data_IF_614734345252
#
_entry.id   IF_614734345252
#
_cell.length_a   1.000
_cell.length_b   1.000
_cell.length_c   1.000
_cell.angle_alpha   90.00
_cell.angle_beta   90.00
_cell.angle_gamma   90.00
#
_symmetry.space_group_name_H-M   'P 1'
#
loop_
_entity.id
_entity.type
_entity.pdbx_description
1 polymer ?
#
# COMPACT_ATOMS: atom_id res chain seq x y z
N UNK A 1 32.10 21.23 17.92
CA UNK A 1 31.93 21.29 16.44
C UNK A 1 30.54 20.94 16.13
N UNK A 2 29.42 21.66 15.99
CA UNK A 2 28.02 21.38 15.50
C UNK A 2 28.01 20.25 14.11
N UNK A 3 27.54 19.29 14.47
CA UNK A 3 27.43 18.36 12.83
C UNK A 3 26.27 19.05 12.75
N UNK A 4 26.27 19.96 11.51
CA UNK A 4 25.55 19.96 10.43
C UNK A 4 24.94 18.73 9.64
N UNK A 5 23.94 18.68 9.87
CA UNK A 5 22.81 17.70 9.43
C UNK A 5 22.47 18.30 7.97
N UNK A 6 23.35 17.55 7.32
CA UNK A 6 22.45 17.71 5.65
C UNK A 6 21.49 17.13 5.24
N UNK A 7 20.39 18.20 5.12
CA UNK A 7 19.35 17.55 5.27
C UNK A 7 19.26 16.99 3.00
N UNK A 8 19.57 15.83 2.94
CA UNK A 8 19.77 15.62 1.46
C UNK A 8 18.21 16.09 1.15
N UNK A 9 18.15 16.39 -0.54
CA UNK A 9 16.84 17.30 -0.93
C UNK A 9 15.77 16.04 -1.24
N UNK A 10 14.90 16.02 -0.61
CA UNK A 10 14.11 14.86 -0.95
C UNK A 10 14.13 14.91 -2.74
N UNK A 11 14.70 13.95 -3.30
CA UNK A 11 14.40 13.69 -4.83
C UNK A 11 13.46 14.07 -5.29
N UNK A 12 12.54 15.60 -5.77
CA UNK A 12 11.34 15.86 -6.64
C UNK A 12 11.05 14.13 -7.54
N UNK A 13 9.78 13.57 -6.62
CA UNK A 13 9.02 13.00 -7.59
C UNK A 13 9.19 13.28 -9.26
N UNK A 14 9.89 12.84 -10.27
CA UNK A 14 10.06 13.44 -11.40
C UNK A 14 8.44 13.40 -12.34
N UNK A 15 8.08 14.39 -13.14
CA UNK A 15 6.89 14.68 -13.80
C UNK A 15 7.08 13.52 -14.77
N UNK A 16 8.06 12.70 -14.85
CA UNK A 16 8.02 11.18 -15.70
C UNK A 16 6.49 10.91 -15.76
N UNK A 17 6.38 10.26 -17.41
CA UNK A 17 5.60 8.98 -17.41
C UNK A 17 4.76 8.30 -16.17
N UNK A 18 3.34 8.17 -16.08
CA UNK A 18 3.25 6.71 -15.57
C UNK A 18 3.21 5.77 -16.40
N UNK A 19 4.44 4.81 -16.05
CA UNK A 19 4.00 3.43 -17.33
C UNK A 19 2.58 2.89 -16.82
N UNK A 20 2.54 1.78 -17.63
CA UNK A 20 0.91 1.57 -17.45
C UNK A 20 -0.37 2.26 -17.44
N UNK A 21 0.19 3.66 -17.48
CA UNK A 21 -1.04 4.60 -17.02
C UNK A 21 -2.88 4.00 -17.46
N UNK A 22 -3.05 3.82 -18.81
CA UNK A 22 -4.27 3.14 -19.21
C UNK A 22 -4.43 2.32 -18.35
N UNK A 23 -3.72 0.88 -17.64
CA UNK A 23 -4.18 0.29 -16.72
C UNK A 23 -4.72 0.35 -15.64
N UNK A 24 -3.56 1.60 -14.85
CA UNK A 24 -3.69 2.14 -13.60
C UNK A 24 -4.74 3.24 -13.34
N UNK A 25 -5.55 3.49 -14.57
CA UNK A 25 -6.38 4.26 -14.35
C UNK A 25 -7.63 3.43 -14.29
N UNK A 26 -7.57 2.36 -15.16
CA UNK A 26 -8.44 1.47 -15.48
C UNK A 26 -8.76 0.87 -13.47
N UNK A 27 -7.70 0.41 -13.25
CA UNK A 27 -7.68 0.32 -11.57
C UNK A 27 -8.80 1.19 -10.81
N UNK A 28 -8.19 2.16 -11.63
CA UNK A 28 -9.10 3.94 -10.62
C UNK A 28 -10.39 3.16 -10.52
N UNK A 29 -10.96 3.06 -11.75
CA UNK A 29 -12.35 3.45 -12.19
C UNK A 29 -13.42 2.08 -11.84
N UNK A 30 -12.41 0.98 -11.30
CA UNK A 30 -13.25 -0.03 -10.31
C UNK A 30 -13.11 0.68 -9.20
N UNK A 31 -11.97 1.49 -8.78
CA UNK A 31 -12.34 2.25 -7.03
C UNK A 31 -12.86 2.96 -6.94
N UNK A 32 -13.38 3.35 -8.02
CA UNK A 32 -14.83 4.57 -8.03
C UNK A 32 -16.13 4.57 -7.91
N UNK A 33 -16.06 2.84 -8.15
CA UNK A 33 -17.15 2.00 -8.33
C UNK A 33 -17.81 1.38 -6.91
N UNK A 34 -16.53 1.72 -5.55
CA UNK A 34 -16.81 1.26 -4.60
C UNK A 34 -16.97 1.95 -3.48
N UNK A 35 -16.69 3.29 -3.89
CA UNK A 35 -17.02 4.49 -2.90
C UNK A 35 -18.58 4.15 -2.56
N UNK A 36 -18.58 4.51 -0.98
CA UNK A 36 -19.67 4.47 -0.38
C UNK A 36 -20.15 5.85 0.16
N UNK A 37 -21.35 6.26 0.42
CA UNK A 37 -21.88 7.37 0.69
C UNK A 37 -21.33 8.13 1.88
N UNK A 38 -20.66 7.62 3.04
CA UNK A 38 -19.90 8.27 3.85
C UNK A 38 -18.65 8.72 3.18
N UNK A 39 -18.38 8.62 2.37
CA UNK A 39 -16.88 9.20 1.28
C UNK A 39 -16.09 8.39 1.38
N UNK A 40 -15.74 7.37 1.82
CA UNK A 40 -15.07 6.26 2.21
C UNK A 40 -14.85 5.22 0.73
N UNK A 41 -14.02 4.12 0.73
CA UNK A 41 -14.15 3.13 -0.33
C UNK A 41 -14.63 1.94 0.30
N UNK A 42 -14.98 1.08 0.07
CA UNK A 42 -15.73 -0.30 0.06
C UNK A 42 -14.27 -1.13 1.03
N UNK A 43 -14.68 -1.91 1.83
CA UNK A 43 -13.76 -2.88 2.16
C UNK A 43 -13.95 -3.58 3.62
N UNK A 44 -12.44 -3.27 4.57
CA UNK A 44 -12.58 -4.19 5.60
C UNK A 44 -12.04 -2.96 6.41
N UNK A 45 -12.41 -1.59 6.42
CA UNK A 45 -12.45 -0.34 7.34
C UNK A 45 -11.73 0.62 6.53
N UNK A 46 -11.21 1.96 7.65
CA UNK A 46 -10.71 3.31 7.21
C UNK A 46 -9.56 2.74 6.22
N UNK A 47 -8.56 2.05 6.90
CA UNK A 47 -7.10 1.39 6.53
C UNK A 47 -7.20 1.12 4.74
N UNK A 48 -8.58 0.56 4.38
CA UNK A 48 -8.80 0.33 2.94
C UNK A 48 -8.95 1.16 2.02
N UNK A 49 -9.88 2.26 2.81
CA UNK A 49 -9.85 3.52 1.74
C UNK A 49 -8.91 4.33 1.95
N UNK A 50 -8.12 4.54 3.01
CA UNK A 50 -6.57 4.96 3.04
C UNK A 50 -5.95 4.52 1.47
N UNK A 51 -5.96 2.83 1.38
CA UNK A 51 -5.27 2.04 0.74
C UNK A 51 -5.99 2.91 -1.24
N UNK A 52 -6.97 3.03 -1.53
CA UNK A 52 -7.96 3.76 -2.06
C UNK A 52 -7.62 5.18 -2.59
N UNK A 53 -7.52 5.80 -1.73
CA UNK A 53 -6.83 7.12 -1.62
C UNK A 53 -5.52 6.96 -2.48
N UNK A 54 -4.84 6.44 -1.68
CA UNK A 54 -3.15 6.17 -2.52
C UNK A 54 -3.26 5.37 -4.58
N UNK A 55 -4.15 4.52 -4.05
CA UNK A 55 -4.35 4.21 -5.69
C UNK A 55 -4.51 5.20 -6.49
N UNK A 56 -5.53 5.97 -6.30
CA UNK A 56 -5.98 7.05 -7.14
C UNK A 56 -4.52 8.42 -7.30
N UNK A 57 -3.84 8.23 -5.98
CA UNK A 57 -2.95 9.08 -6.73
C UNK A 57 -2.24 9.18 -7.14
N UNK A 58 -1.69 7.87 -6.54
CA UNK A 58 -0.44 7.19 -7.73
C UNK A 58 -0.81 6.84 -9.15
N UNK A 59 -2.06 6.63 -9.87
CA UNK A 59 -2.84 6.78 -10.72
C UNK A 59 -2.56 8.18 -11.74
N UNK A 60 -2.28 8.92 -10.66
CA UNK A 60 -2.18 10.71 -11.31
C UNK A 60 -3.38 12.00 -10.76
N UNK A 61 -4.75 10.81 -10.60
CA UNK A 61 -6.08 11.79 -10.01
C UNK A 61 -5.79 12.48 -8.70
N UNK A 62 -6.63 13.34 -8.56
CA UNK A 62 -7.38 14.05 -7.28
C UNK A 62 -8.27 13.21 -6.81
N UNK A 63 -7.93 12.60 -5.79
CA UNK A 63 -9.28 11.67 -4.68
C UNK A 63 -10.41 12.92 -4.64
N UNK A 64 -9.69 13.62 -4.45
CA UNK A 64 -10.79 14.92 -4.10
C UNK A 64 -11.89 15.02 -5.46
N UNK A 65 -11.72 14.51 -6.25
CA UNK A 65 -12.74 14.69 -7.28
C UNK A 65 -13.71 13.72 -7.66
N UNK A 66 -13.88 12.60 -6.64
CA UNK A 66 -14.55 11.74 -6.26
C UNK A 66 -15.50 12.50 -4.92
N UNK A 67 -16.77 11.95 -5.10
CA UNK A 67 -17.65 11.77 -4.06
C UNK A 67 -18.52 11.60 -4.55
N UNK A 68 -19.77 10.93 -3.26
CA UNK A 68 -20.67 9.91 -3.26
C UNK A 68 -21.90 10.64 -2.49
N UNK A 69 -23.31 10.80 -2.60
CA UNK A 69 -23.84 11.66 -1.76
C UNK A 69 -23.53 13.26 -0.91
N UNK A 70 -22.61 13.90 -1.84
CA UNK A 70 -21.77 14.78 -1.38
C UNK A 70 -20.92 14.86 -0.47
N UNK A 71 -20.22 13.63 -0.04
CA UNK A 71 -19.54 13.27 0.74
C UNK A 71 -17.89 13.18 -0.25
N UNK A 72 -16.82 13.49 0.22
CA UNK A 72 -15.82 12.97 -0.16
C UNK A 72 -14.75 12.34 0.27
N UNK A 73 -13.66 11.68 -0.21
CA UNK A 73 -12.57 11.18 0.79
C UNK A 73 -11.89 12.12 1.69
N UNK A 74 -11.92 12.98 1.94
CA UNK A 74 -11.41 14.30 2.45
C UNK A 74 -12.37 14.02 3.99
N UNK A 75 -13.86 14.31 3.41
CA UNK A 75 -15.10 14.38 4.13
C UNK A 75 -14.88 12.91 5.44
N UNK A 76 -14.65 11.93 4.62
CA UNK A 76 -14.66 10.33 5.46
C UNK A 76 -13.59 10.63 5.97
N UNK A 77 -12.13 10.73 6.17
CA UNK A 77 -11.22 11.08 6.13
C UNK A 77 -11.05 12.12 7.63
N UNK A 78 -11.82 13.12 7.65
CA UNK A 78 -11.71 13.52 8.99
C UNK A 78 -12.76 13.14 9.76
N UNK A 79 -13.75 12.04 9.57
CA UNK A 79 -14.66 11.51 10.25
C UNK A 79 -13.96 10.36 11.04
N UNK A 80 -13.07 9.52 10.19
CA UNK A 80 -12.19 8.27 11.18
C UNK A 80 -11.32 9.10 12.08
N UNK A 81 -10.80 10.04 11.40
CA UNK A 81 -9.45 10.05 12.17
C UNK A 81 -9.04 10.43 13.77
N UNK A 82 -10.02 10.83 14.01
CA UNK A 82 -10.49 10.22 16.17
C UNK A 82 -10.60 9.15 16.25
N UNK A 83 -10.70 7.85 15.73
CA UNK A 83 -10.42 6.29 15.53
C UNK A 83 -9.15 6.07 15.59
N UNK A 84 -8.30 6.88 15.04
CA UNK A 84 -6.74 6.23 15.00
C UNK A 84 -6.17 6.36 15.74
N UNK A 85 -6.30 5.39 16.94
CA UNK A 85 -5.61 5.97 18.13
C UNK A 85 -4.00 4.70 17.82
N UNK A 86 -3.76 3.98 17.11
CA UNK A 86 -2.52 3.28 17.21
C UNK A 86 -1.63 3.27 16.09
N UNK A 87 -0.43 3.36 16.23
CA UNK A 87 0.80 3.90 15.29
C UNK A 87 0.24 3.32 14.05
N UNK A 88 -0.05 2.49 13.60
CA UNK A 88 -0.22 1.93 11.98
C UNK A 88 -1.37 2.53 11.00
N UNK A 89 -2.65 2.47 11.86
CA UNK A 89 -4.00 3.28 11.32
C UNK A 89 -3.40 4.72 11.45
N UNK A 90 -3.12 5.13 12.37
CA UNK A 90 -2.88 7.06 12.18
C UNK A 90 -1.76 7.00 11.15
N UNK A 91 -0.60 6.56 11.17
CA UNK A 91 0.24 6.71 10.19
C UNK A 91 -0.02 6.59 8.40
N UNK A 92 -0.86 5.42 8.60
CA UNK A 92 -1.93 5.35 6.98
C UNK A 92 -2.74 6.70 6.75
N UNK A 93 -3.17 7.06 7.97
CA UNK A 93 -4.56 8.22 8.33
C UNK A 93 -3.41 9.56 7.92
N UNK A 94 -2.42 10.04 8.16
CA UNK A 94 -1.35 10.76 8.14
C UNK A 94 -0.87 10.91 6.58
N UNK A 95 -0.86 9.69 6.12
CA UNK A 95 0.15 9.69 4.58
C UNK A 95 -1.02 10.01 3.76
N UNK A 96 -2.72 9.75 4.22
CA UNK A 96 -3.69 9.86 2.83
C UNK A 96 -3.82 11.22 3.13
N UNK A 97 -4.15 12.39 4.28
CA UNK A 97 -4.00 13.27 4.76
C UNK A 97 -3.46 13.87 3.53
N UNK A 98 -1.77 13.63 3.78
CA UNK A 98 -1.16 14.43 2.57
C UNK A 98 -1.50 13.54 1.02
N UNK A 99 -1.88 12.78 0.81
CA UNK A 99 -2.33 12.65 -0.87
C UNK A 99 -3.74 13.66 -0.82
N UNK A 100 -4.73 14.34 -0.10
CA UNK A 100 -5.88 15.03 -0.03
C UNK A 100 -5.18 16.25 -0.10
N UNK A 101 -3.82 16.44 0.35
CA UNK A 101 -3.43 17.94 -0.01
C UNK A 101 -4.12 18.80 1.80
N UNK A 102 -4.38 17.42 2.98
CA UNK A 102 -4.80 17.86 4.05
C UNK A 102 -3.37 18.23 4.83
N UNK A 103 -3.41 19.04 5.74
CA UNK A 103 -2.40 19.01 7.01
C UNK A 103 -2.92 17.90 8.13
N UNK A 104 -1.73 16.69 8.09
CA UNK A 104 -1.55 15.78 8.53
C UNK A 104 -1.33 16.06 10.11
N UNK A 105 -1.34 17.18 10.93
CA UNK A 105 -1.15 17.38 11.95
C UNK A 105 -2.81 18.01 12.31
N UNK A 106 -3.48 18.29 11.81
CA UNK A 106 -4.79 18.35 12.37
C UNK A 106 -6.15 17.60 11.17
N UNK A 107 -6.31 16.91 11.81
CA UNK A 107 -7.61 15.66 10.67
C UNK A 107 -8.54 15.31 11.56
N UNK A 108 -9.86 16.40 11.68
CA UNK A 108 -10.94 16.31 12.58
C UNK A 108 -10.42 16.48 14.07
N UNK A 109 -9.27 17.36 13.82
CA UNK A 109 -8.89 17.96 15.38
C UNK A 109 -7.91 16.58 15.70
N UNK A 110 -7.38 15.75 15.08
CA UNK A 110 -6.34 14.57 15.60
C UNK A 110 -4.91 15.18 15.08
N UNK A 111 -4.04 15.34 15.59
CA UNK A 111 -2.34 15.12 15.21
C UNK A 111 -2.13 13.79 14.62
N UNK A 112 -2.37 13.42 13.92
CA UNK A 112 -1.97 12.12 13.47
C UNK A 112 -0.67 11.62 13.36
N UNK A 113 -0.20 12.36 12.84
CA UNK A 113 1.66 12.46 13.33
C UNK A 113 2.55 12.59 14.46
N UNK A 114 2.10 12.88 15.26
CA UNK A 114 1.72 12.65 16.73
C UNK A 114 1.44 11.67 17.33
N UNK A 115 0.25 11.09 16.98
CA UNK A 115 -0.26 9.94 17.35
C UNK A 115 0.74 8.74 16.47
N UNK A 116 1.11 8.33 15.30
CA UNK A 116 1.87 7.70 14.66
C UNK A 116 3.61 7.87 15.21
N UNK A 117 3.81 8.95 15.73
CA UNK A 117 5.36 9.06 16.09
C UNK A 117 4.94 8.56 17.94
N UNK A 118 4.75 8.84 18.38
CA UNK A 118 4.51 8.61 19.89
C UNK A 118 4.47 7.19 20.37
N UNK A 119 4.10 6.26 19.34
CA UNK A 119 4.67 4.91 19.61
C UNK A 119 6.07 4.58 19.65
N UNK A 120 6.72 5.39 19.12
CA UNK A 120 8.11 4.96 19.28
C UNK A 120 8.60 4.40 21.07
N UNK A 121 9.25 3.13 20.68
CA UNK A 121 9.80 2.69 21.87
C UNK A 121 11.54 2.29 22.09
N UNK A 122 12.09 3.32 22.90
CA UNK A 122 13.56 3.41 22.62
C UNK A 122 14.42 1.99 23.29
N UNK A 123 13.39 1.31 23.99
CA UNK A 123 13.95 0.13 24.69
C UNK A 123 14.01 -1.03 23.58
N UNK A 124 13.01 -1.02 22.64
CA UNK A 124 13.00 -2.22 21.58
C UNK A 124 12.78 -1.63 20.12
N UNK A 125 13.59 -0.01 20.05
CA UNK A 125 13.58 0.78 18.59
C UNK A 125 12.58 0.57 17.90
N UNK A 126 11.37 0.25 18.25
CA UNK A 126 10.46 -0.02 17.78
C UNK A 126 9.11 0.62 17.31
N UNK A 127 8.15 1.39 16.70
CA UNK A 127 6.87 1.86 16.53
C UNK A 127 5.89 0.25 16.45
N UNK A 128 6.20 -0.78 16.19
CA UNK A 128 5.22 -1.94 16.47
C UNK A 128 6.03 -2.73 17.16
N UNK A 129 5.72 -4.15 17.61
CA UNK A 129 6.01 -5.31 17.59
C UNK A 129 6.39 -6.30 16.33
N UNK A 130 5.63 -5.86 15.57
CA UNK A 130 5.73 -6.62 14.28
C UNK A 130 6.37 -5.69 13.40
N UNK A 131 7.48 -6.40 12.09
CA UNK A 131 7.85 -5.64 11.23
C UNK A 131 7.04 -5.07 10.03
N UNK A 132 6.14 -5.47 9.88
CA UNK A 132 5.13 -5.00 8.86
C UNK A 132 4.60 -3.39 9.38
N UNK A 133 3.76 -3.56 10.03
CA UNK A 133 3.38 -2.48 10.96
C UNK A 133 4.43 -1.30 11.28
N UNK A 134 5.71 -1.48 11.55
CA UNK A 134 6.56 -1.11 12.15
C UNK A 134 7.17 -0.06 10.73
N UNK A 135 7.34 -0.87 9.59
CA UNK A 135 7.47 -0.54 8.29
C UNK A 135 7.13 -0.06 7.68
N UNK A 136 5.49 0.10 7.78
CA UNK A 136 4.26 1.20 7.62
C UNK A 136 4.32 2.58 8.31
N UNK A 137 4.54 2.53 9.44
CA UNK A 137 4.95 3.90 10.50
C UNK A 137 5.83 4.50 9.67
N UNK A 138 7.33 3.70 9.76
CA UNK A 138 8.35 4.45 9.23
C UNK A 138 8.41 5.03 7.50
N UNK A 139 7.54 4.35 6.87
CA UNK A 139 7.55 4.86 5.29
C UNK A 139 6.92 6.30 5.38
N UNK A 140 5.45 6.25 6.53
CA UNK A 140 4.73 7.38 6.42
C UNK A 140 5.09 8.13 6.96
N UNK A 141 5.85 8.54 7.96
CA UNK A 141 6.83 9.71 8.85
C UNK A 141 7.70 9.87 8.05
N UNK A 142 8.85 9.16 7.47
CA UNK A 142 9.52 9.64 6.73
C UNK A 142 9.30 10.27 5.41
N UNK A 143 8.23 9.98 4.91
CA UNK A 143 7.23 10.88 3.79
C UNK A 143 7.13 12.34 4.39
N UNK A 144 6.09 12.38 5.38
CA UNK A 144 5.97 13.49 6.16
C UNK A 144 6.70 14.14 6.54
N UNK A 145 7.92 13.85 6.74
CA UNK A 145 9.50 15.01 6.85
C UNK A 145 9.94 14.70 8.00
N UNK A 146 9.14 13.37 8.92
CA UNK A 146 9.60 13.08 9.80
C UNK A 146 11.20 11.97 9.77
N UNK A 147 11.93 12.34 10.11
CA UNK A 147 13.29 11.44 10.00
C UNK A 147 12.94 9.84 10.89
N UNK A 148 13.46 9.11 10.23
CA UNK A 148 13.34 7.81 11.25
C UNK A 148 14.64 7.69 12.24
N UNK A 149 13.98 7.47 13.66
CA UNK A 149 15.68 7.13 13.94
C UNK A 149 16.63 6.28 13.61
N UNK A 150 17.90 6.21 14.46
CA UNK A 150 18.49 5.26 13.61
C UNK A 150 18.40 3.55 14.39
N UNK A 151 17.53 3.67 15.48
CA UNK A 151 17.05 2.65 16.32
C UNK A 151 15.91 1.87 15.23
N UNK A 152 15.11 2.66 14.38
CA UNK A 152 14.04 2.19 14.10
C UNK A 152 14.85 1.68 12.20
N UNK A 153 15.73 2.02 12.46
CA UNK A 153 16.49 0.68 11.45
C UNK A 153 17.29 -0.51 11.90
N UNK A 154 17.75 -0.01 13.01
CA UNK A 154 18.31 -1.53 13.76
C UNK A 154 17.12 -2.33 13.82
N UNK A 155 15.99 -1.75 14.20
CA UNK A 155 14.97 -2.69 14.13
C UNK A 155 14.97 -3.99 12.92
N UNK A 156 14.56 -3.16 11.76
CA UNK A 156 14.63 -3.79 10.90
C UNK A 156 15.92 -4.16 10.72
N UNK A 157 16.90 -4.44 10.71
CA UNK A 157 18.43 -5.21 10.57
C UNK A 157 18.23 -6.32 11.63
N UNK A 158 18.10 -6.11 12.53
CA UNK A 158 18.03 -6.95 13.83
C UNK A 158 16.72 -7.98 13.27
N UNK A 159 16.04 -7.80 12.89
CA UNK A 159 14.60 -8.07 12.77
C UNK A 159 14.67 -9.34 11.01
N UNK A 160 16.03 -9.00 9.97
CA UNK A 160 16.02 -9.38 9.09
C UNK A 160 16.78 -11.02 9.23
N UNK A 161 16.15 -12.47 8.83
CA UNK A 161 16.05 -13.32 8.53
C UNK A 161 17.15 -14.05 8.19
N UNK A 162 17.81 -15.39 8.24
CA UNK A 162 19.28 -15.66 7.75
C UNK A 162 19.35 -15.52 5.99
N UNK A 163 18.19 -16.10 5.94
CA UNK A 163 17.69 -16.01 4.02
C UNK A 163 17.71 -14.44 3.21
N UNK A 164 17.67 -13.86 4.27
CA UNK A 164 17.49 -11.88 3.76
C UNK A 164 16.45 -11.34 3.87
N UNK A 165 15.45 -12.38 4.06
CA UNK A 165 13.93 -11.90 4.42
C UNK A 165 13.26 -11.38 5.37
N UNK A 166 12.08 -10.32 5.55
CA UNK A 166 11.41 -10.67 6.84
C UNK A 166 10.11 -10.81 6.74
N UNK A 167 9.47 -11.27 8.04
CA UNK A 167 8.36 -11.83 8.19
C UNK A 167 6.98 -11.51 9.22
N UNK A 168 5.89 -11.41 9.02
CA UNK A 168 4.97 -10.72 10.04
C UNK A 168 5.30 -11.76 11.07
N UNK A 169 5.48 -12.88 11.16
CA UNK A 169 5.44 -14.04 12.36
C UNK A 169 6.72 -14.58 12.11
N UNK A 170 7.70 -13.93 12.05
CA UNK A 170 9.15 -14.96 12.43
C UNK A 170 9.12 -15.32 10.72
N UNK A 171 8.36 -15.71 10.14
CA UNK A 171 8.45 -16.75 9.02
C UNK A 171 8.71 -15.79 7.54
N UNK A 172 9.80 -15.46 6.73
CA UNK A 172 10.16 -14.47 5.86
C UNK A 172 8.97 -14.96 4.64
N UNK A 173 8.55 -13.91 4.40
CA UNK A 173 7.11 -13.77 3.40
C UNK A 173 7.47 -12.33 2.25
N UNK A 174 7.15 -12.65 1.28
CA UNK A 174 6.84 -10.77 0.33
C UNK A 174 6.90 -9.69 0.57
N UNK A 175 5.68 -9.86 1.09
CA UNK A 175 5.10 -8.90 1.51
C UNK A 175 5.26 -8.15 2.75
N UNK A 176 5.52 -8.33 3.94
CA UNK A 176 6.74 -8.09 4.67
C UNK A 176 7.94 -7.54 4.61
N UNK A 177 8.22 -8.35 3.59
CA UNK A 177 10.19 -8.12 3.21
C UNK A 177 9.73 -6.99 1.91
N UNK A 178 9.16 -6.59 0.99
CA UNK A 178 8.91 -5.67 0.32
C UNK A 178 8.36 -4.74 1.27
N UNK A 179 7.45 -4.30 2.47
CA UNK A 179 7.63 -2.81 2.89
C UNK A 179 8.97 -3.13 3.51
N UNK A 180 9.24 -3.83 4.52
CA UNK A 180 10.71 -3.79 4.90
C UNK A 180 11.90 -2.94 4.08
N UNK A 181 11.74 -3.37 3.14
CA UNK A 181 12.71 -3.08 1.70
C UNK A 181 12.43 -1.33 1.71
N UNK A 182 11.10 -0.90 1.21
CA UNK A 182 10.45 0.43 1.49
C UNK A 182 11.12 1.56 2.54
N UNK A 183 10.88 0.40 3.69
CA UNK A 183 11.19 1.62 5.01
C UNK A 183 12.31 1.62 4.76
N UNK A 184 13.50 0.84 4.62
CA UNK A 184 14.88 1.41 4.99
C UNK A 184 15.21 2.34 3.77
N UNK A 185 14.62 2.03 2.71
CA UNK A 185 14.91 2.77 1.36
C UNK A 185 14.39 4.88 1.86
N UNK A 186 13.22 4.43 2.77
CA UNK A 186 12.49 5.47 2.89
C UNK A 186 13.17 6.46 4.01
N UNK A 187 14.02 5.70 5.34
CA UNK A 187 14.93 6.05 6.43
C UNK A 187 16.20 6.34 5.38
N UNK A 188 16.96 6.29 4.13
CA UNK A 188 17.35 6.93 3.61
C UNK A 188 19.12 5.99 3.81
N UNK A 189 18.36 4.46 3.91
CA UNK A 189 19.68 3.27 3.71
C UNK A 189 19.94 3.48 2.18
N UNK A 190 21.09 3.49 1.65
CA UNK A 190 21.53 3.49 0.63
C UNK A 190 21.18 1.99 -0.46
N UNK A 191 21.26 1.79 -1.37
CA UNK A 191 20.69 0.61 -2.14
C UNK A 191 21.53 -0.54 -2.30
N UNK A 192 22.99 0.35 -1.81
CA UNK A 192 23.98 -0.39 -1.90
C UNK A 192 24.47 -1.30 -0.50
N UNK A 193 23.60 -1.24 0.32
CA UNK A 193 23.90 -1.85 1.82
C UNK A 193 23.45 -3.45 1.75
N UNK A 194 24.32 -3.88 2.55
CA UNK A 194 24.03 -5.13 2.83
C UNK A 194 22.82 -6.01 3.04
N UNK A 195 21.87 -4.93 3.86
CA UNK A 195 20.38 -5.79 4.48
C UNK A 195 19.95 -4.92 3.25
N UNK A 196 19.46 -4.21 2.50
CA UNK A 196 18.55 -3.84 1.09
C UNK A 196 18.87 -5.16 -0.01
N UNK A 197 20.39 -5.32 -0.04
CA UNK A 197 20.98 -6.69 -0.96
C UNK A 197 20.47 -7.79 -1.06
N UNK A 198 20.62 -8.04 0.51
CA UNK A 198 19.86 -9.70 1.16
C UNK A 198 18.35 -9.50 0.93
N UNK A 199 17.36 -8.65 1.70
CA UNK A 199 15.95 -8.49 1.11
C UNK A 199 15.79 -8.49 -0.30
N UNK A 200 16.37 -8.05 -1.68
CA UNK A 200 15.93 -8.00 -3.09
C UNK A 200 16.49 -9.56 -3.11
N UNK A 201 17.93 -10.24 -2.90
CA UNK A 201 18.38 -11.43 -2.93
C UNK A 201 16.65 -12.70 -2.72
N UNK A 202 16.24 -12.30 -1.42
CA UNK A 202 14.92 -13.27 -0.97
C UNK A 202 13.85 -13.05 -2.22
N UNK A 203 13.76 -11.75 -2.40
CA UNK A 203 12.86 -11.88 -3.13
C UNK A 203 12.81 -12.05 -4.53
N UNK A 204 14.17 -12.25 -5.23
CA UNK A 204 14.76 -12.94 -6.59
C UNK A 204 14.29 -14.55 -6.05
N UNK A 205 14.77 -14.88 -4.89
CA UNK A 205 14.59 -16.29 -4.64
C UNK A 205 13.18 -16.79 -4.47
N UNK A 206 12.23 -15.93 -4.16
CA UNK A 206 10.70 -16.04 -4.15
C UNK A 206 10.15 -15.99 -5.13
N UNK A 207 10.69 -15.64 -6.42
CA UNK A 207 9.60 -15.26 -7.48
C UNK A 207 8.92 -16.54 -8.13
N UNK A 208 8.17 -16.83 -8.37
CA UNK A 208 7.08 -17.72 -9.32
C UNK A 208 7.63 -17.90 -10.53
N UNK A 209 7.23 -18.98 -11.39
CA UNK A 209 7.85 -18.94 -12.83
C UNK A 209 7.08 -18.69 -13.87
N UNK A 210 5.80 -17.81 -13.18
CA UNK A 210 4.76 -16.84 -13.83
C UNK A 210 5.18 -15.21 -13.83
N UNK A 211 6.34 -14.95 -13.01
CA UNK A 211 6.75 -14.01 -12.68
C UNK A 211 6.03 -13.09 -11.59
N UNK A 212 5.50 -13.58 -10.72
CA UNK A 212 4.70 -13.15 -9.49
C UNK A 212 5.27 -13.52 -8.41
N UNK A 213 4.44 -13.04 -7.37
CA UNK A 213 5.20 -13.17 -5.79
C UNK A 213 3.39 -13.44 -4.84
N UNK A 214 4.05 -14.67 -4.17
CA UNK A 214 2.23 -14.55 -3.10
C UNK A 214 2.88 -14.76 -1.79
N UNK A 215 2.20 -14.77 -0.84
CA UNK A 215 2.35 -15.29 0.89
C UNK A 215 2.70 -16.85 0.43
N UNK A 216 2.04 -17.57 0.29
CA UNK A 216 2.88 -18.82 -0.25
C UNK A 216 3.11 -18.80 -1.07
N UNK A 217 4.72 -19.35 -1.74
CA UNK A 217 5.59 -19.01 -2.58
C UNK A 217 4.99 -19.80 -3.91
N UNK A 218 4.43 -20.75 -3.45
CA UNK A 218 4.13 -21.14 -4.81
C UNK A 218 2.60 -21.48 -5.34
N UNK A 219 1.93 -19.82 -4.84
CA UNK A 219 0.71 -19.07 -5.09
C UNK A 219 1.23 -17.59 -5.61
N UNK A 220 1.32 -17.03 -6.65
CA UNK A 220 1.70 -15.49 -7.12
C UNK A 220 0.32 -15.14 -7.02
N UNK A 221 0.03 -14.14 -6.73
CA UNK A 221 -1.57 -13.18 -6.37
C UNK A 221 -1.22 -11.63 -6.92
N UNK A 222 -1.90 -11.02 -7.34
CA UNK A 222 -1.74 -9.58 -7.34
C UNK A 222 -1.19 -9.12 -6.68
N UNK A 223 -1.65 -9.02 -4.92
CA UNK A 223 -1.35 -8.24 -4.13
C UNK A 223 0.07 -7.87 -3.26
N UNK A 224 0.61 -9.69 -3.29
CA UNK A 224 2.06 -9.65 -3.31
C UNK A 224 2.73 -9.20 -4.45
N UNK A 225 2.64 -9.53 -5.29
CA UNK A 225 3.24 -8.93 -6.28
C UNK A 225 3.54 -7.77 -6.83
N UNK A 226 2.23 -6.76 -6.30
CA UNK A 226 2.26 -5.67 -6.28
C UNK A 226 3.15 -5.17 -5.60
N UNK A 227 3.39 -5.44 -3.90
CA UNK A 227 4.12 -4.42 -3.07
C UNK A 227 5.48 -5.06 -3.73
N UNK A 228 5.99 -5.75 -4.32
CA UNK A 228 7.24 -7.06 -4.41
C UNK A 228 7.61 -5.48 -5.74
N UNK A 229 6.58 -5.33 -6.73
CA UNK A 229 7.31 -4.08 -7.43
C UNK A 229 7.09 -2.79 -7.24
N UNK A 230 6.51 -2.21 -5.88
CA UNK A 230 6.90 -1.49 -5.45
C UNK A 230 7.69 -1.25 -4.60
N UNK A 231 8.75 -2.40 -3.94
CA UNK A 231 9.69 -2.41 -3.12
C UNK A 231 11.08 -1.88 -4.29
N UNK A 232 11.10 -2.74 -5.35
CA UNK A 232 11.74 -2.54 -6.74
C UNK A 232 11.89 -1.62 -7.33
N UNK A 233 10.88 -0.57 -7.53
CA UNK A 233 11.06 1.02 -7.47
C UNK A 233 11.37 1.72 -6.89
N UNK A 234 11.03 1.26 -5.54
CA UNK A 234 11.82 2.07 -4.14
C UNK A 234 13.08 2.21 -4.07
N UNK A 235 13.89 0.59 -4.23
CA UNK A 235 15.28 1.03 -4.12
C UNK A 235 15.79 1.01 -5.43
N UNK A 236 15.47 1.65 -6.48
CA UNK A 236 15.78 1.72 -7.96
C UNK A 236 16.20 0.83 -9.04
N UNK A 237 15.78 -0.67 -8.48
CA UNK A 237 15.66 -1.59 -9.76
C UNK A 237 14.69 -1.28 -10.52
N UNK A 238 14.68 -2.00 -11.85
CA UNK A 238 14.03 -1.79 -12.61
C UNK A 238 12.96 -3.02 -12.72
N UNK A 239 11.76 -3.18 -12.55
CA UNK A 239 10.99 -4.16 -12.26
C UNK A 239 10.61 -5.45 -13.64
N UNK A 240 11.15 -4.82 -14.59
CA UNK A 240 10.85 -5.80 -16.26
C UNK A 240 12.28 -6.01 -16.25
N UNK A 241 13.47 -6.47 -15.02
CA UNK A 241 14.90 -6.96 -15.12
C UNK A 241 14.19 -8.53 -14.04
N UNK A 242 13.01 -8.36 -13.94
CA UNK A 242 12.71 -9.85 -13.21
C UNK A 242 12.51 -10.76 -14.06
N UNK A 243 12.47 -10.81 -15.33
CA UNK A 243 11.74 -12.01 -16.40
C UNK A 243 12.40 -12.85 -15.60
N UNK A 244 11.16 -14.06 -15.76
CA UNK A 244 10.68 -15.18 -15.77
C UNK A 244 9.90 -16.04 -16.84
N UNK A 245 11.28 -16.73 -17.75
CA UNK A 245 10.19 -17.63 -18.69
C UNK A 245 9.75 -16.38 -20.08
N UNK A 246 9.94 -15.10 -19.85
CA UNK A 246 9.53 -13.99 -20.73
C UNK A 246 7.76 -13.48 -20.13
N UNK A 247 7.94 -13.46 -18.81
CA UNK A 247 7.37 -12.87 -18.26
C UNK A 247 7.75 -12.27 -16.80
N UNK A 248 7.63 -10.85 -17.05
CA UNK A 248 7.98 -9.65 -15.67
C UNK A 248 6.73 -9.58 -15.12
N UNK A 249 6.78 -9.13 -13.52
CA UNK A 249 6.32 -8.62 -12.49
C UNK A 249 5.00 -7.96 -13.03
N UNK A 250 5.41 -6.66 -13.90
CA UNK A 250 4.30 -6.38 -14.49
C UNK A 250 3.67 -6.57 -15.93
N UNK A 251 3.88 -7.91 -16.65
CA UNK A 251 3.42 -8.61 -16.88
C UNK A 251 2.15 -9.40 -16.69
N UNK A 252 2.67 -10.02 -15.26
CA UNK A 252 1.92 -10.85 -14.33
C UNK A 252 0.77 -10.18 -14.16
N UNK A 253 0.83 -8.61 -13.19
CA UNK A 253 -0.09 -8.14 -13.09
C UNK A 253 -1.02 -7.23 -14.02
N UNK A 254 -0.64 -7.43 -15.51
CA UNK A 254 -1.32 -6.48 -16.38
C UNK A 254 -2.15 -8.22 -17.27
N UNK A 255 -2.03 -9.34 -16.76
CA UNK A 255 -2.46 -10.63 -17.17
C UNK A 255 -4.03 -10.64 -16.43
N UNK A 256 -3.49 -10.09 -14.94
CA UNK A 256 -4.57 -10.40 -13.97
C UNK A 256 -5.72 -9.80 -13.92
N UNK A 257 -5.77 -8.41 -14.32
CA UNK A 257 -6.43 -7.02 -14.78
C UNK A 257 -7.76 -7.38 -15.58
N UNK A 258 -9.05 -7.25 -14.46
CA UNK A 258 -10.05 -8.06 -15.23
C UNK A 258 -10.54 -6.83 -16.31
N UNK A 259 -11.95 -6.91 -17.07
CA UNK A 259 -12.01 -6.32 -17.96
C UNK A 259 -12.99 -4.46 -17.43
N UNK A 260 -13.66 -4.20 -16.01
CA UNK A 260 -13.95 -4.03 -14.95
C UNK A 260 -12.66 -3.00 -13.89
N UNK A 261 -11.73 -3.25 -14.63
CA UNK A 261 -10.53 -2.79 -14.00
C UNK A 261 -10.17 -3.51 -12.64
N UNK A 262 -10.56 -4.37 -12.30
CA UNK A 262 -10.51 -5.05 -11.03
C UNK A 262 -9.40 -5.90 -11.10
N UNK A 263 -8.66 -6.08 -9.94
CA UNK A 263 -7.62 -7.22 -9.61
C UNK A 263 -8.75 -8.75 -8.92
N UNK A 264 -7.90 -9.99 -9.10
CA UNK A 264 -8.11 -10.98 -8.38
C UNK A 264 -7.86 -11.09 -6.79
N UNK A 265 -8.93 -11.42 -6.00
CA UNK A 265 -7.89 -11.33 -4.28
C UNK A 265 -9.23 -11.65 -4.05
N UNK A 266 -9.16 -12.34 -2.28
CA UNK A 266 -9.53 -12.01 -1.01
C UNK A 266 -10.80 -11.06 -1.48
N UNK A 267 -10.41 -10.23 -1.88
CA UNK A 267 -11.47 -8.73 -1.59
C UNK A 267 -10.84 -8.25 -3.10
N UNK A 268 -11.68 -7.95 -4.20
CA UNK A 268 -11.17 -7.67 -5.48
C UNK A 268 -10.69 -5.71 -5.41
N UNK A 269 -10.89 -5.17 -4.24
CA UNK A 269 -11.10 -3.63 -4.33
C UNK A 269 -9.94 -3.83 -3.49
N UNK A 270 -9.28 -4.48 -2.09
CA UNK A 270 -8.28 -4.57 -1.64
C UNK A 270 -6.54 -4.71 -2.83
N UNK A 271 -7.13 -5.91 -3.57
CA UNK A 271 -5.84 -5.85 -4.43
C UNK A 271 -6.00 -5.57 -5.39
N UNK A 272 -6.95 -4.71 -6.24
CA UNK A 272 -6.67 -3.45 -7.12
C UNK A 272 -6.11 -2.10 -6.61
N UNK A 273 -6.17 -1.54 -4.69
CA UNK A 273 -5.95 -0.93 -4.27
C UNK A 273 -4.27 -0.90 -4.36
N UNK A 274 -3.38 -2.35 -4.44
CA UNK A 274 -2.29 -2.79 -4.37
C UNK A 274 -1.86 -2.41 -5.83
N UNK A 275 -2.47 -3.07 -6.58
CA UNK A 275 -1.87 -2.84 -7.90
C UNK A 275 -1.52 -2.09 -8.70
N UNK A 276 -2.72 -0.66 -7.89
CA UNK A 276 -2.61 0.63 -9.16
C UNK A 276 -1.54 1.06 -8.94
N UNK A 277 -0.79 1.25 -7.67
CA UNK A 277 0.60 2.18 -7.67
C UNK A 277 1.75 1.30 -7.96
N UNK A 278 1.80 -0.03 -8.32
CA UNK A 278 2.79 -0.90 -8.80
C UNK A 278 2.31 -0.72 -10.59
N UNK A 279 1.24 -0.44 -11.21
CA UNK A 279 1.38 -0.22 -12.40
C UNK A 279 1.79 1.01 -12.70
N UNK A 280 1.12 2.27 -11.94
CA UNK A 280 1.85 3.31 -11.98
C UNK A 280 3.15 3.43 -11.75
N UNK A 281 3.80 2.79 -11.16
CA UNK A 281 5.22 3.10 -11.34
C UNK A 281 5.33 4.01 -9.93
N UNK A 282 5.33 3.58 -8.75
CA UNK A 282 4.90 4.11 -7.43
C UNK A 282 4.81 3.54 -6.58
N UNK A 283 6.20 3.93 -6.01
CA UNK A 283 6.52 2.79 -4.54
C UNK A 283 4.97 3.22 -3.32
N UNK A 284 4.68 2.47 -2.13
CA UNK A 284 3.62 2.86 -1.34
C UNK A 284 4.25 4.28 -0.79
N UNK A 285 4.87 5.05 -0.41
CA UNK A 285 5.12 6.20 -0.06
C UNK A 285 5.13 7.02 -1.09
N UNK A 286 5.87 6.70 -2.31
CA UNK A 286 6.05 7.73 -3.70
C UNK A 286 4.90 7.47 -4.17
N UNK A 287 3.38 7.01 -4.09
CA UNK A 287 2.04 7.26 -4.38
C UNK A 287 1.87 8.37 -4.38
N UNK A 288 1.64 9.05 -2.94
CA UNK A 288 0.87 9.88 -2.48
C UNK A 288 1.72 11.22 -2.78
N UNK A 289 2.65 11.34 -3.38
CA UNK A 289 3.15 12.28 -3.75
C UNK A 289 2.98 12.42 -5.30
N UNK A 290 2.37 11.58 -6.40
CA UNK A 290 2.60 11.87 -7.68
C UNK A 290 1.94 13.20 -8.03
N UNK A 291 2.42 13.74 -9.39
CA UNK A 291 1.52 15.05 -9.56
C UNK A 291 -0.11 14.65 -9.80
N UNK A 292 -0.80 15.69 -10.04
CA UNK A 292 -2.28 15.53 -10.33
C UNK A 292 -2.27 15.71 -11.94
N UNK A 293 -2.74 14.95 -12.88
CA UNK A 293 -2.86 15.38 -14.28
C UNK A 293 -4.27 14.78 -15.11
N UNK A 294 -5.00 15.37 -16.01
CA UNK A 294 -5.88 15.02 -16.36
C UNK A 294 -6.12 13.91 -16.80
N UNK A 295 -7.37 12.75 -16.88
CA UNK A 295 -7.77 11.59 -16.77
C UNK A 295 -7.02 11.23 -18.26
N UNK A 296 -6.75 10.32 -18.62
CA UNK A 296 -7.10 9.78 -20.40
C UNK A 296 -8.11 9.81 -21.23
N UNK A 297 -8.28 10.21 -22.56
CA UNK A 297 -8.94 10.68 -22.98
C UNK A 297 -10.17 9.92 -23.11
N UNK A 298 -11.56 9.71 -22.71
CA UNK A 298 -12.59 8.14 -22.95
C UNK A 298 -12.76 7.53 -21.11
N UNK A 299 -12.10 8.34 -20.47
CA UNK A 299 -12.09 7.79 -19.20
C UNK A 299 -12.45 9.01 -18.08
N UNK A 300 -13.54 8.60 -17.03
CA UNK A 300 -14.29 9.13 -16.35
C UNK A 300 -15.20 10.31 -16.94
N UNK A 301 -15.50 10.63 -18.09
CA UNK A 301 -16.75 11.37 -19.06
C UNK A 301 -17.82 10.93 -17.87
N UNK A 302 -18.89 11.91 -18.04
CA UNK A 302 -20.09 12.03 -17.37
C UNK A 302 -20.91 10.95 -17.90
N UNK A 303 -21.50 9.54 -17.38
CA UNK A 303 -22.44 8.94 -18.35
C UNK A 303 -23.53 9.42 -18.90
N UNK A 304 -23.58 9.72 -19.87
CA UNK A 304 -24.88 10.67 -20.34
C UNK A 304 -26.14 10.39 -19.66
N UNK A 305 -26.80 10.89 -19.27
CA UNK A 305 -28.29 11.23 -18.62
C UNK A 305 -29.40 9.56 -18.59
N UNK A 306 -29.35 8.63 -17.86
CA UNK A 306 -29.68 7.24 -17.81
C UNK A 306 -31.06 7.64 -18.09
N UNK A 307 -31.73 7.66 -18.90
CA UNK A 307 -33.29 7.68 -18.96
C UNK A 307 -34.11 6.81 -18.90
N UNK A 308 -33.51 5.44 -18.42
CA UNK A 308 -33.90 4.17 -18.35
C UNK A 308 -34.27 3.86 -16.54
N UNK A 309 -36.30 4.02 -16.36
CA UNK A 309 -36.42 3.17 -15.57
C UNK A 309 -36.25 2.23 -15.24
N UNK A 310 -36.05 2.01 -13.57
CA UNK A 310 -35.66 0.23 -13.67
C UNK A 310 -35.38 0.29 -12.08
N UNK A 311 -36.32 -0.20 -11.31
CA UNK A 311 -37.17 -0.54 -9.71
C UNK A 311 -36.27 -0.35 -8.76
N UNK A 312 -36.92 -0.52 -7.57
CA UNK A 312 -36.74 0.14 -5.96
C UNK A 312 -36.17 -0.80 -5.48
N UNK A 313 -35.45 -0.36 -4.50
CA UNK A 313 -35.08 -0.91 -2.89
C UNK A 313 -35.69 -2.27 -2.48
N UNK A 314 -34.40 -3.11 -1.92
CA UNK A 314 -35.36 -4.32 -1.30
C UNK A 314 -34.34 -4.89 -0.12
N UNK A 315 -34.11 -5.02 0.83
CA UNK A 315 -33.91 -5.85 1.87
C UNK A 315 -32.41 -5.40 2.20
N UNK A 316 -32.59 -4.44 2.82
CA UNK A 316 -31.14 -4.62 3.79
C UNK A 316 -30.84 -5.67 5.20
N UNK A 317 -31.27 -6.74 5.54
CA UNK A 317 -31.21 -7.38 7.09
C UNK A 317 -30.11 -8.46 6.87
N UNK A 318 -29.06 -8.17 7.67
CA UNK A 318 -28.24 -9.84 8.46
C UNK A 318 -26.92 -9.55 7.94
N UNK A 319 -25.87 -9.42 8.43
CA UNK A 319 -24.69 -10.38 9.20
C UNK A 319 -23.70 -9.07 9.70
N UNK A 320 -23.92 -8.78 10.83
CA UNK A 320 -23.07 -8.53 12.08
C UNK A 320 -22.60 -9.98 12.55
N UNK A 321 -20.94 -9.99 12.31
CA UNK A 321 -20.36 -11.30 12.96
C UNK A 321 -19.75 -12.25 12.26
N UNK A 322 -18.39 -11.53 12.04
CA UNK A 322 -17.22 -12.65 10.90
C UNK A 322 -15.89 -11.92 11.83
N UNK A 323 -15.69 -11.37 12.57
CA UNK A 323 -14.72 -10.93 12.77
C UNK A 323 -13.90 -11.90 13.88
N UNK A 324 -14.29 -12.84 13.56
CA UNK A 324 -13.39 -14.08 14.58
C UNK A 324 -12.98 -15.36 13.38
N UNK A 325 -12.84 -15.32 12.51
CA UNK A 325 -12.61 -16.36 11.73
C UNK A 325 -10.74 -16.43 10.67
N UNK A 326 -10.07 -15.74 11.39
CA UNK A 326 -8.73 -15.37 10.69
C UNK A 326 -7.77 -16.53 11.75
N UNK A 327 -8.01 -17.05 12.88
CA UNK A 327 -7.31 -17.81 13.73
C UNK A 327 -7.67 -19.30 13.58
N UNK A 328 -8.31 -19.65 12.91
CA UNK A 328 -8.96 -20.92 12.68
C UNK A 328 -8.47 -22.01 11.26
N UNK A 329 -8.20 -20.85 9.81
CA UNK A 329 -7.81 -21.49 8.98
C UNK A 329 -6.16 -21.98 9.01
N UNK A 330 -5.47 -20.77 9.82
CA UNK A 330 -3.90 -21.57 9.93
C UNK A 330 -3.73 -22.54 10.95
N UNK A 331 -4.55 -23.15 11.63
CA UNK A 331 -4.43 -24.24 12.55
C UNK A 331 -4.78 -25.39 11.64
N UNK A 332 -5.60 -25.51 10.79
CA UNK A 332 -5.47 -27.19 9.96
C UNK A 332 -4.58 -26.72 8.82
N UNK A 333 -3.86 -26.21 8.09
CA UNK A 333 -2.34 -26.43 7.69
C UNK A 333 -1.56 -27.22 8.27
N UNK A 334 -1.25 -26.71 9.54
CA UNK A 334 -0.05 -26.90 10.08
C UNK A 334 -0.23 -28.64 11.15
N UNK A 335 -1.27 -28.92 10.61
CA UNK A 335 -1.75 -30.31 11.69
C UNK A 335 -1.58 -31.38 10.56
N UNK A 336 -1.55 -31.59 9.08
CA UNK A 336 -1.46 -32.23 8.61
C UNK A 336 0.11 -32.36 7.83
N UNK A 337 1.05 -31.60 7.86
CA UNK A 337 2.60 -32.14 7.62
C UNK A 337 3.36 -33.31 8.87
N UNK A 338 2.57 -33.22 9.95
CA UNK A 338 2.89 -33.88 11.21
C UNK A 338 2.40 -35.17 11.05
N UNK A 339 1.99 -36.16 10.20
CA UNK A 339 2.02 -37.65 10.29
C UNK A 339 1.72 -37.61 8.91
N UNK A 340 2.90 -37.86 8.04
CA UNK A 340 3.02 -38.18 6.44
C UNK A 340 4.68 -38.84 6.41
#
# INVERSE_FOLDING_TARGET
MAAAIVAAPLLGVSAAPLPQRPAAVLGVEYIRGTQQPDGGFGGFGPGQSMDAIYAIRAAGLDPNDFARDGKTPADYLRSVAPEATDAGPAAKAALAARALGMDARDVGGVDLVAVAAAAFDEETGGYASDVFTHSIVVVALTRLGIPAPTEAILFLRDAQEDNGGWGFDGMSDADTTAIALQALTGAGVPAADSTIAAGIGYLRAQQGLDGGWGFDPEESNASSTAYVVQALIAVGEDPSSYDVNGVDPIDYLLGLQQADGSFPGFDPAYATNQAVPALAGRSFGSAVETPISPPPPGQFAPAPPNTGTGLAAGDAAGHAGLATLLVTAGLLAATRRRFA
#
